data_IF_789393395969
#
_entry.id   IF_789393395969
#
_cell.length_a   1.000
_cell.length_b   1.000
_cell.length_c   1.000
_cell.angle_alpha   90.00
_cell.angle_beta   90.00
_cell.angle_gamma   90.00
#
_symmetry.space_group_name_H-M   'P 1'
#
loop_
_entity.id
_entity.type
_entity.pdbx_description
1 polymer ?
#
# COMPACT_ATOMS: atom_id res chain seq x y z
N UNK A 1 43.93 34.03 -23.76
CA UNK A 1 43.97 33.82 -22.41
C UNK A 1 43.81 33.05 -22.30
N UNK A 2 43.84 32.44 -20.93
CA UNK A 2 43.20 31.39 -20.26
C UNK A 2 41.92 31.64 -19.19
N UNK A 3 40.97 30.85 -19.22
CA UNK A 3 40.01 31.07 -17.78
C UNK A 3 39.21 29.62 -18.21
N UNK A 4 39.88 28.39 -17.18
CA UNK A 4 39.52 27.10 -17.33
C UNK A 4 38.95 27.07 -15.70
N UNK A 5 37.69 26.97 -15.82
CA UNK A 5 36.69 26.82 -15.14
C UNK A 5 35.54 25.61 -15.27
N UNK A 6 35.94 24.44 -14.63
CA UNK A 6 35.21 23.50 -14.43
C UNK A 6 35.43 22.41 -13.69
N UNK A 7 35.10 23.10 -12.04
CA UNK A 7 35.09 22.39 -11.10
C UNK A 7 33.90 20.80 -10.85
N UNK A 8 33.90 20.00 -11.51
CA UNK A 8 32.98 18.79 -11.37
C UNK A 8 33.20 17.79 -10.12
N UNK A 9 33.02 18.57 -9.01
CA UNK A 9 32.69 17.75 -7.91
C UNK A 9 31.88 16.60 -8.13
N UNK A 10 32.14 15.70 -7.67
CA UNK A 10 31.86 14.71 -6.44
C UNK A 10 30.44 14.08 -6.51
N UNK A 11 29.97 12.98 -7.18
CA UNK A 11 28.83 12.64 -7.07
C UNK A 11 28.56 11.07 -6.30
N UNK A 12 28.22 10.86 -4.91
CA UNK A 12 27.08 10.46 -4.06
C UNK A 12 27.57 8.65 -4.50
N UNK A 13 28.28 8.25 -3.87
CA UNK A 13 28.03 6.77 -3.32
C UNK A 13 27.57 6.55 -1.95
N UNK A 14 25.80 6.42 -2.39
CA UNK A 14 24.97 5.99 -1.43
C UNK A 14 24.49 4.64 -1.28
N UNK A 15 25.55 4.30 -0.09
CA UNK A 15 25.47 2.93 0.42
C UNK A 15 24.36 3.42 2.09
N UNK A 16 23.65 2.09 2.08
CA UNK A 16 22.62 1.93 3.47
C UNK A 16 23.42 2.09 4.55
N UNK A 17 24.15 3.68 5.29
CA UNK A 17 24.21 3.46 6.29
C UNK A 17 23.36 2.95 7.62
N UNK A 18 23.55 2.47 7.98
CA UNK A 18 22.83 2.22 9.90
C UNK A 18 23.08 3.23 10.33
N UNK A 19 21.74 3.89 11.09
CA UNK A 19 21.62 5.10 11.28
C UNK A 19 22.47 4.12 12.91
N UNK A 20 23.59 4.54 13.30
CA UNK A 20 24.21 5.29 15.02
C UNK A 20 23.64 5.79 15.30
N UNK A 21 22.88 5.79 16.57
CA UNK A 21 22.76 7.16 17.18
C UNK A 21 23.93 7.87 17.81
N UNK A 22 24.28 9.15 16.71
CA UNK A 22 25.52 10.10 17.17
C UNK A 22 24.38 10.69 18.26
N UNK A 23 25.18 10.76 19.58
CA UNK A 23 25.03 11.42 20.52
C UNK A 23 25.98 12.70 20.38
N UNK A 24 25.68 13.84 19.68
CA UNK A 24 25.79 14.91 19.03
C UNK A 24 25.74 15.59 20.46
N UNK A 25 26.29 15.78 21.20
CA UNK A 25 26.33 17.30 22.19
C UNK A 25 25.54 18.44 22.17
N UNK A 26 25.63 18.57 20.61
CA UNK A 26 24.82 19.77 20.51
C UNK A 26 23.71 19.77 19.47
N UNK A 27 23.11 18.70 19.42
CA UNK A 27 21.94 17.94 19.15
C UNK A 27 21.02 19.17 20.07
N UNK A 28 20.45 20.19 19.52
CA UNK A 28 19.55 20.90 19.94
C UNK A 28 18.46 20.23 20.02
N UNK A 29 17.72 20.18 21.10
CA UNK A 29 15.89 19.26 21.23
C UNK A 29 15.78 19.98 19.82
N UNK A 30 14.60 19.41 19.55
CA UNK A 30 13.86 20.32 18.22
C UNK A 30 12.61 20.78 19.06
N UNK A 31 12.47 20.81 20.09
CA UNK A 31 11.58 20.98 21.33
C UNK A 31 11.81 22.48 22.22
N UNK A 32 13.34 22.82 22.26
CA UNK A 32 13.75 23.67 23.05
C UNK A 32 14.81 24.35 21.68
N UNK A 33 14.27 25.13 21.05
CA UNK A 33 15.43 26.45 21.06
C UNK A 33 15.92 27.65 21.83
N UNK A 34 17.09 27.86 22.18
CA UNK A 34 17.69 28.58 23.40
C UNK A 34 17.30 29.63 22.71
N UNK A 35 16.99 30.01 21.67
CA UNK A 35 16.11 31.66 21.13
C UNK A 35 14.84 32.18 21.38
N UNK A 36 14.06 30.53 21.98
CA UNK A 36 12.82 30.84 22.48
C UNK A 36 12.31 31.32 23.99
N UNK A 37 13.49 31.37 24.66
CA UNK A 37 13.31 31.71 26.02
C UNK A 37 13.46 32.97 26.11
N UNK A 38 12.83 33.83 26.17
CA UNK A 38 12.43 35.27 26.75
C UNK A 38 12.58 35.13 28.52
N UNK A 39 13.14 35.86 29.17
CA UNK A 39 13.24 35.42 30.52
C UNK A 39 11.75 36.21 31.82
N UNK A 40 10.84 36.52 30.49
CA UNK A 40 9.37 37.24 31.04
C UNK A 40 8.71 36.62 30.53
N UNK A 41 8.50 35.37 29.80
CA UNK A 41 7.46 34.79 28.95
C UNK A 41 6.92 34.19 30.52
N UNK A 42 5.50 33.92 30.69
CA UNK A 42 5.10 32.75 31.68
C UNK A 42 5.10 31.56 31.31
N UNK A 43 5.25 30.65 32.01
CA UNK A 43 4.98 28.94 32.04
C UNK A 43 3.63 28.09 30.82
N UNK A 44 2.97 29.53 31.01
CA UNK A 44 1.33 29.09 30.62
C UNK A 44 1.45 29.25 29.00
N UNK A 45 2.15 30.49 28.96
CA UNK A 45 2.43 31.00 27.39
C UNK A 45 3.49 30.20 26.36
N UNK A 46 4.71 29.87 27.08
CA UNK A 46 5.37 29.10 27.01
C UNK A 46 4.50 27.54 26.35
N UNK A 47 4.14 27.12 27.24
CA UNK A 47 3.07 25.97 26.87
C UNK A 47 1.88 25.85 25.74
N UNK A 48 1.40 27.21 25.39
CA UNK A 48 0.52 27.17 23.96
C UNK A 48 1.72 27.98 23.13
N UNK A 49 2.50 28.14 23.03
CA UNK A 49 3.78 28.03 21.89
C UNK A 49 3.94 27.16 20.87
N UNK A 50 4.75 26.41 22.42
CA UNK A 50 4.87 25.02 22.09
C UNK A 50 3.24 24.15 21.41
N UNK A 51 2.98 24.16 21.93
CA UNK A 51 1.38 23.13 21.34
C UNK A 51 0.86 24.32 20.00
N UNK A 52 0.86 25.24 19.63
CA UNK A 52 0.77 25.62 18.54
C UNK A 52 2.02 25.75 17.64
N UNK A 53 3.03 25.61 18.04
CA UNK A 53 3.63 25.07 17.05
C UNK A 53 3.88 23.37 16.43
N UNK A 54 3.91 22.78 17.46
CA UNK A 54 3.21 21.29 17.32
C UNK A 54 2.20 20.69 16.46
N UNK A 55 1.15 22.10 16.49
CA UNK A 55 0.13 22.00 16.07
C UNK A 55 0.20 22.47 14.04
N UNK A 56 1.12 23.19 14.21
CA UNK A 56 1.29 24.11 13.25
C UNK A 56 2.29 22.82 12.12
N UNK A 57 3.05 22.18 12.85
CA UNK A 57 4.06 21.83 12.50
C UNK A 57 2.99 19.97 11.79
N UNK A 58 2.24 19.90 12.61
CA UNK A 58 1.33 18.30 12.01
C UNK A 58 0.74 19.09 11.18
N UNK A 59 0.20 20.00 10.95
CA UNK A 59 -0.70 20.58 10.09
C UNK A 59 0.46 20.66 8.51
N UNK A 60 1.01 21.14 8.25
CA UNK A 60 2.13 21.49 7.85
C UNK A 60 2.51 19.89 7.17
N UNK A 61 2.78 19.01 8.23
CA UNK A 61 3.00 17.48 8.11
C UNK A 61 1.81 16.81 7.49
N UNK A 62 0.46 17.03 7.78
CA UNK A 62 -0.22 16.65 7.52
C UNK A 62 -1.06 16.73 6.31
N UNK A 63 -0.92 17.71 5.75
CA UNK A 63 -1.16 19.18 4.62
C UNK A 63 -0.40 18.94 3.45
N UNK A 64 1.09 17.46 3.35
CA UNK A 64 2.06 17.49 2.47
C UNK A 64 1.34 16.51 1.31
N UNK A 65 1.61 16.98 0.05
CA UNK A 65 0.92 16.15 -0.89
C UNK A 65 1.18 15.09 -1.16
N UNK A 66 2.06 14.33 -0.95
CA UNK A 66 2.82 12.67 -0.91
C UNK A 66 2.07 11.76 0.26
N UNK A 67 1.83 12.67 1.10
CA UNK A 67 0.74 12.02 2.45
C UNK A 67 -0.65 11.98 2.29
N UNK A 68 -0.95 13.37 1.29
CA UNK A 68 -2.46 13.18 0.94
C UNK A 68 -3.01 12.30 0.26
N UNK A 69 -2.10 11.80 -1.14
CA UNK A 69 -2.23 11.55 -2.10
C UNK A 69 -2.29 9.49 -1.75
N UNK A 70 -0.84 9.01 -0.60
CA UNK A 70 -1.45 7.66 0.05
C UNK A 70 -2.68 7.66 0.26
N UNK A 71 -2.96 9.01 1.24
CA UNK A 71 -4.24 8.90 2.12
C UNK A 71 -5.15 8.58 1.16
N UNK A 72 -5.95 9.24 0.09
CA UNK A 72 -6.91 8.88 -0.92
C UNK A 72 -6.97 7.81 -1.84
N UNK A 73 -5.23 7.60 -1.87
CA UNK A 73 -5.11 5.80 -2.57
C UNK A 73 -6.18 4.86 -1.68
N UNK A 74 -5.61 4.68 -0.34
CA UNK A 74 -6.06 3.99 0.42
C UNK A 74 -7.40 3.88 0.76
N UNK A 75 -8.17 4.93 0.86
CA UNK A 75 -9.84 5.29 1.28
C UNK A 75 -10.43 4.72 0.14
N UNK A 76 -9.73 5.11 -1.27
CA UNK A 76 -10.48 4.39 -2.48
C UNK A 76 -10.15 3.00 -2.73
N UNK A 77 -9.07 2.26 -2.43
CA UNK A 77 -8.57 0.86 -2.40
C UNK A 77 -9.29 0.47 -1.17
N UNK A 78 -9.63 0.57 -0.01
CA UNK A 78 -10.40 0.05 1.17
C UNK A 78 -11.97 0.10 0.70
N UNK A 79 -12.48 0.84 0.43
CA UNK A 79 -14.06 1.43 -0.73
C UNK A 79 -13.93 0.11 -1.62
N UNK A 80 -13.12 0.29 -2.80
CA UNK A 80 -13.34 -0.36 -3.75
C UNK A 80 -12.87 -1.89 -3.35
N UNK A 81 -12.44 -2.63 -2.39
CA UNK A 81 -12.20 -3.97 -1.79
C UNK A 81 -13.38 -3.83 -0.76
N UNK A 82 -14.10 -3.76 -0.18
CA UNK A 82 -15.44 -3.95 0.40
C UNK A 82 -17.00 -4.04 -0.64
N UNK A 83 -16.68 -3.17 -1.64
CA UNK A 83 -17.38 -3.82 -2.78
C UNK A 83 -17.34 -4.81 -3.38
N UNK A 84 -15.94 -5.27 -4.14
CA UNK A 84 -15.73 -6.45 -4.42
C UNK A 84 -15.51 -7.23 -3.63
N UNK A 85 -15.57 -7.67 -2.50
CA UNK A 85 -15.97 -8.30 -1.45
C UNK A 85 -17.21 -8.97 -0.90
N UNK A 86 -18.00 -7.73 -1.24
CA UNK A 86 -19.37 -7.61 -1.05
C UNK A 86 -20.23 -8.53 -2.36
N UNK A 87 -19.40 -7.99 -3.07
CA UNK A 87 -19.99 -8.87 -4.66
C UNK A 87 -19.74 -10.19 -4.97
N UNK A 88 -18.70 -10.68 -3.90
CA UNK A 88 -17.86 -12.06 -4.12
C UNK A 88 -19.00 -12.88 -3.36
N UNK A 89 -19.09 -12.21 -2.11
CA UNK A 89 -19.80 -12.87 -0.71
C UNK A 89 -21.33 -12.66 -1.13
N UNK A 90 -22.09 -11.48 -1.69
CA UNK A 90 -23.28 -11.58 -1.53
C UNK A 90 -23.93 -11.83 -2.91
N UNK A 91 -23.28 -11.77 -3.89
CA UNK A 91 -24.21 -12.61 -5.36
C UNK A 91 -23.16 -13.70 -5.64
N UNK A 92 -22.14 -13.88 -6.13
CA UNK A 92 -21.54 -15.07 -6.72
C UNK A 92 -21.48 -15.95 -5.55
N UNK A 93 -21.22 -16.08 -4.29
CA UNK A 93 -21.00 -17.07 -3.20
C UNK A 93 -22.55 -17.90 -3.41
N UNK A 94 -23.67 -17.21 -3.50
CA UNK A 94 -24.82 -18.09 -3.23
C UNK A 94 -25.70 -19.04 -4.58
N UNK A 95 -25.12 -18.55 -5.40
CA UNK A 95 -25.12 -19.52 -6.90
C UNK A 95 -23.84 -20.39 -6.53
N UNK A 96 -22.84 -19.79 -6.61
CA UNK A 96 -21.74 -21.25 -6.09
C UNK A 96 -22.11 -22.12 -4.84
N UNK A 97 -22.69 -21.68 -4.03
CA UNK A 97 -23.23 -22.70 -3.11
C UNK A 97 -23.87 -23.34 -3.45
N UNK A 98 -25.17 -23.02 -3.97
CA UNK A 98 -26.07 -24.45 -4.72
C UNK A 98 -25.80 -24.98 -5.51
N UNK A 99 -24.96 -24.63 -6.13
CA UNK A 99 -24.05 -25.52 -7.17
C UNK A 99 -23.08 -26.72 -6.71
N UNK A 100 -22.40 -26.15 -6.19
CA UNK A 100 -21.28 -26.58 -5.10
C UNK A 100 -21.99 -27.03 -4.04
N UNK A 101 -22.64 -28.58 -4.11
CA UNK A 101 -22.93 -28.74 -2.69
C UNK A 101 -21.89 -28.71 -1.40
N UNK A 102 -21.22 -27.73 -0.75
CA UNK A 102 -20.72 -27.42 0.08
C UNK A 102 -21.62 -26.91 1.18
N UNK A 103 -22.00 -27.58 2.06
CA UNK A 103 -23.01 -26.90 3.24
C UNK A 103 -23.11 -25.84 3.46
N UNK A 104 -23.99 -25.38 2.82
CA UNK A 104 -25.03 -23.79 2.89
C UNK A 104 -24.36 -22.97 3.93
N UNK A 105 -23.94 -23.17 4.74
CA UNK A 105 -23.02 -22.44 6.21
C UNK A 105 -21.71 -23.03 6.60
N UNK A 106 -20.78 -22.65 5.62
CA UNK A 106 -19.63 -22.87 5.96
C UNK A 106 -18.98 -22.13 7.17
N UNK A 107 -19.47 -20.62 7.66
CA UNK A 107 -19.28 -20.16 8.87
C UNK A 107 -19.72 -21.01 9.93
N UNK A 108 -20.70 -21.62 9.92
CA UNK A 108 -21.27 -22.12 11.21
C UNK A 108 -20.74 -23.55 11.59
N UNK A 109 -19.64 -24.17 10.87
CA UNK A 109 -18.85 -25.16 11.07
C UNK A 109 -17.45 -24.96 12.12
N UNK A 110 -17.79 -24.90 12.88
CA UNK A 110 -16.69 -24.94 13.87
C UNK A 110 -16.55 -26.38 14.83
N UNK A 111 -15.38 -26.90 15.16
CA UNK A 111 -15.14 -27.63 16.34
C UNK A 111 -14.56 -27.15 17.47
N UNK A 112 -15.38 -27.84 18.18
CA UNK A 112 -15.07 -27.73 20.14
C UNK A 112 -14.07 -28.09 20.31
N UNK A 113 -13.13 -28.04 21.12
CA UNK A 113 -11.77 -28.32 21.26
C UNK A 113 -12.17 -28.85 22.77
N UNK A 114 -12.43 -27.45 23.56
CA UNK A 114 -12.85 -27.94 25.02
C UNK A 114 -14.44 -26.88 25.50
N UNK A 115 -14.94 -28.07 25.72
CA UNK A 115 -16.56 -27.39 26.18
C UNK A 115 -16.28 -26.66 27.31
N UNK A 116 -17.75 -25.39 26.85
CA UNK A 116 -17.49 -24.33 27.77
C UNK A 116 -18.85 -25.02 29.07
N UNK A 117 -19.32 -24.34 29.70
CA UNK A 117 -19.54 -24.67 31.04
C UNK A 117 -21.60 -25.09 30.93
N UNK A 118 -22.23 -24.34 29.08
CA UNK A 118 -23.33 -24.36 28.48
C UNK A 118 -23.48 -25.08 27.82
N UNK A 119 -22.57 -26.36 27.70
CA UNK A 119 -22.04 -27.60 26.35
C UNK A 119 -23.36 -28.34 26.18
N UNK A 120 -24.21 -28.11 25.33
CA UNK A 120 -25.42 -28.95 25.24
C UNK A 120 -24.78 -30.23 24.54
N UNK A 121 -24.56 -32.09 25.07
CA UNK A 121 -23.91 -32.75 24.58
C UNK A 121 -24.41 -33.40 23.38
N UNK A 122 -26.01 -33.01 23.54
CA UNK A 122 -27.09 -33.42 22.36
C UNK A 122 -26.56 -32.85 20.98
N UNK A 123 -26.86 -31.49 21.28
CA UNK A 123 -26.94 -30.36 20.08
C UNK A 123 -25.66 -29.88 19.62
N UNK A 124 -24.80 -29.69 20.70
CA UNK A 124 -23.96 -29.10 20.77
C UNK A 124 -23.81 -27.20 20.71
N UNK A 125 -22.96 -26.40 20.54
CA UNK A 125 -23.34 -25.35 20.25
C UNK A 125 -24.39 -24.76 19.10
N UNK A 126 -25.14 -24.13 19.25
CA UNK A 126 -26.14 -23.99 17.93
C UNK A 126 -25.67 -23.22 17.21
N UNK A 127 -24.34 -21.89 17.80
CA UNK A 127 -24.03 -20.91 16.77
C UNK A 127 -22.77 -20.76 17.75
N UNK A 128 -21.83 -19.92 16.37
CA UNK A 128 -20.45 -19.58 16.90
C UNK A 128 -20.66 -19.12 17.85
N UNK A 129 -21.22 -17.43 17.78
CA UNK A 129 -20.72 -16.60 18.62
C UNK A 129 -21.13 -17.28 20.31
N UNK A 130 -22.33 -17.58 20.65
CA UNK A 130 -22.73 -18.54 21.99
C UNK A 130 -21.59 -19.47 22.65
N UNK A 131 -20.75 -19.70 21.45
CA UNK A 131 -19.58 -20.97 21.48
C UNK A 131 -18.62 -19.66 22.13
N UNK A 132 -18.65 -18.85 21.62
CA UNK A 132 -17.02 -17.79 22.27
C UNK A 132 -17.57 -17.01 23.09
N UNK A 133 -18.80 -16.83 23.15
CA UNK A 133 -19.26 -16.54 24.50
C UNK A 133 -19.69 -16.57 26.13
N UNK A 134 -19.42 -18.34 25.91
CA UNK A 134 -19.10 -19.14 26.68
C UNK A 134 -17.81 -19.43 27.57
N UNK A 135 -16.57 -18.84 26.44
CA UNK A 135 -14.93 -18.79 26.73
C UNK A 135 -15.01 -20.66 26.28
N UNK A 136 -15.43 -21.01 25.10
CA UNK A 136 -15.36 -22.81 25.17
C UNK A 136 -14.20 -22.41 23.93
N UNK A 137 -12.84 -23.40 23.88
CA UNK A 137 -11.73 -22.85 23.04
C UNK A 137 -12.83 -24.06 21.42
N UNK A 138 -13.19 -22.99 20.73
CA UNK A 138 -13.76 -23.39 19.27
C UNK A 138 -12.33 -23.04 18.17
N UNK A 139 -12.76 -24.10 17.50
CA UNK A 139 -11.67 -23.98 16.16
C UNK A 139 -12.64 -23.96 15.11
N UNK A 140 -12.87 -22.48 14.60
CA UNK A 140 -13.49 -21.95 13.74
C UNK A 140 -13.02 -22.26 12.10
N UNK A 141 -12.84 -23.37 11.47
CA UNK A 141 -12.50 -23.94 10.46
C UNK A 141 -13.52 -23.51 9.16
N UNK A 142 -14.98 -23.12 9.47
CA UNK A 142 -15.90 -22.73 8.57
C UNK A 142 -15.53 -21.13 8.38
N UNK A 143 -15.32 -20.43 9.32
CA UNK A 143 -14.78 -18.99 8.26
C UNK A 143 -13.44 -18.92 7.65
N UNK A 144 -12.56 -19.55 8.29
CA UNK A 144 -10.92 -20.01 7.53
C UNK A 144 -11.50 -20.39 6.22
N UNK A 145 -12.23 -21.51 5.57
CA UNK A 145 -12.13 -21.69 5.00
C UNK A 145 -13.46 -20.66 4.00
N UNK A 146 -13.96 -20.07 4.34
CA UNK A 146 -14.87 -18.79 3.55
C UNK A 146 -13.78 -17.87 3.49
N UNK A 147 -12.74 -17.24 4.12
CA UNK A 147 -11.83 -16.54 3.90
C UNK A 147 -11.67 -16.75 2.86
N UNK A 148 -10.74 -17.87 2.35
CA UNK A 148 -10.03 -18.67 1.48
C UNK A 148 -10.95 -18.48 0.01
N UNK A 149 -12.08 -19.12 0.20
CA UNK A 149 -13.07 -18.90 -0.97
C UNK A 149 -12.93 -17.66 -1.28
N UNK A 150 -13.09 -16.31 -0.37
CA UNK A 150 -13.39 -15.12 -0.98
C UNK A 150 -11.94 -14.62 -1.11
N UNK A 151 -11.24 -14.73 -1.02
CA UNK A 151 -9.46 -14.75 -1.72
C UNK A 151 -9.61 -14.75 -2.78
N UNK A 152 -9.81 -16.03 -3.43
CA UNK A 152 -9.93 -16.71 -4.46
C UNK A 152 -10.94 -16.09 -5.83
N UNK A 153 -12.54 -15.65 -5.13
CA UNK A 153 -13.26 -15.11 -5.71
C UNK A 153 -13.25 -13.85 -6.37
N UNK A 154 -12.54 -12.69 -5.37
CA UNK A 154 -11.97 -11.55 -5.78
C UNK A 154 -10.82 -12.09 -7.25
N UNK A 155 -10.05 -12.67 -7.10
CA UNK A 155 -8.85 -13.00 -7.75
C UNK A 155 -9.69 -13.26 -9.41
N UNK A 156 -10.23 -14.05 -8.95
CA UNK A 156 -11.01 -14.91 -10.01
C UNK A 156 -11.71 -13.97 -10.76
N UNK A 157 -12.79 -13.10 -10.02
CA UNK A 157 -13.67 -11.86 -10.28
C UNK A 157 -12.72 -10.91 -11.34
N UNK A 158 -11.90 -10.20 -10.70
CA UNK A 158 -11.17 -9.28 -10.81
C UNK A 158 -10.20 -9.87 -12.50
N UNK A 159 -9.97 -10.75 -12.28
CA UNK A 159 -9.14 -11.66 -13.76
C UNK A 159 -10.19 -11.89 -14.60
N UNK A 160 -11.46 -12.10 -14.47
CA UNK A 160 -12.89 -12.02 -15.00
C UNK A 160 -13.32 -10.54 -16.02
N UNK A 161 -13.30 -9.91 -15.14
CA UNK A 161 -13.45 -8.43 -15.75
C UNK A 161 -12.27 -8.01 -16.59
N UNK A 162 -10.74 -7.89 -16.21
CA UNK A 162 -9.98 -7.65 -16.78
C UNK A 162 -9.83 -8.29 -17.96
N UNK A 163 -10.16 -9.60 -18.61
CA UNK A 163 -10.58 -10.90 -19.53
C UNK A 163 -11.79 -10.33 -20.43
N UNK A 164 -12.79 -9.67 -19.91
CA UNK A 164 -13.87 -9.18 -20.49
C UNK A 164 -13.98 -8.00 -21.16
N UNK A 165 -13.03 -6.81 -20.31
CA UNK A 165 -12.55 -5.86 -20.98
C UNK A 165 -11.61 -5.63 -21.94
N UNK A 166 -10.32 -6.78 -21.97
CA UNK A 166 -9.64 -7.24 -22.95
C UNK A 166 -10.27 -7.74 -24.12
N UNK A 167 -11.46 -8.64 -23.71
CA UNK A 167 -12.30 -9.30 -25.28
C UNK A 167 -13.20 -8.18 -25.55
N UNK A 168 -13.51 -7.28 -25.17
CA UNK A 168 -14.45 -5.80 -25.78
C UNK A 168 -13.84 -4.74 -26.21
N UNK A 169 -12.41 -4.77 -25.39
CA UNK A 169 -11.51 -3.09 -26.21
C UNK A 169 -10.30 -3.80 -26.77
N UNK A 170 -10.34 -3.83 -28.05
CA UNK A 170 -9.40 -4.33 -28.38
C UNK A 170 -8.08 -3.45 -28.92
N UNK A 171 -7.95 -2.65 -27.36
CA UNK A 171 -6.71 -1.48 -27.42
C UNK A 171 -5.80 -2.59 -26.39
N UNK A 172 -4.22 -2.98 -26.24
CA UNK A 172 -3.57 -3.78 -25.58
C UNK A 172 -3.53 -2.33 -24.49
N UNK A 173 -3.51 -2.83 -23.30
CA UNK A 173 -3.42 -1.79 -22.17
C UNK A 173 -1.69 -1.49 -22.28
N UNK A 174 -1.22 -3.07 -22.65
CA UNK A 174 0.68 -2.86 -22.29
C UNK A 174 1.03 -2.26 -23.43
N UNK A 175 1.64 -0.99 -22.93
CA UNK A 175 2.03 -0.03 -23.97
C UNK A 175 3.59 -1.09 -24.08
N UNK A 176 4.30 -1.71 -24.84
CA UNK A 176 5.37 -2.09 -25.18
C UNK A 176 6.53 -1.56 -24.41
N UNK A 177 7.55 -1.50 -24.13
CA UNK A 177 8.79 -0.79 -23.41
C UNK A 177 10.13 -1.29 -24.50
N UNK A 178 10.64 -0.90 -24.91
CA UNK A 178 12.04 -1.11 -25.45
C UNK A 178 13.05 -0.32 -24.61
N UNK A 179 14.96 -0.97 -24.50
CA UNK A 179 15.17 -0.20 -23.65
C UNK A 179 15.60 0.60 -24.92
N UNK A 180 15.89 2.26 -24.52
CA UNK A 180 17.21 2.64 -25.05
C UNK A 180 18.45 2.54 -25.33
N UNK A 181 19.13 2.39 -26.42
CA UNK A 181 20.52 2.04 -27.14
C UNK A 181 21.74 2.80 -25.94
N UNK A 182 21.32 3.77 -25.71
CA UNK A 182 22.34 4.85 -25.57
C UNK A 182 22.60 5.06 -23.98
N UNK A 183 21.12 5.20 -23.08
CA UNK A 183 20.33 5.49 -22.06
C UNK A 183 20.47 4.20 -21.00
N UNK A 184 20.26 3.41 -22.02
CA UNK A 184 19.59 1.80 -21.17
C UNK A 184 18.39 2.09 -20.30
N UNK A 185 17.77 3.38 -20.23
CA UNK A 185 16.26 3.63 -19.90
C UNK A 185 15.52 3.06 -20.36
N UNK A 186 14.20 2.28 -20.35
CA UNK A 186 13.25 2.02 -20.47
C UNK A 186 12.36 3.10 -21.55
N UNK A 187 11.85 2.70 -22.31
CA UNK A 187 11.12 4.04 -23.11
C UNK A 187 9.68 2.92 -23.95
N UNK A 188 8.59 4.16 -23.92
CA UNK A 188 7.51 3.30 -25.32
C UNK A 188 8.33 2.96 -26.53
N UNK A 189 7.84 1.57 -26.95
CA UNK A 189 8.60 1.41 -28.51
C UNK A 189 8.02 2.19 -29.56
N UNK A 190 6.77 3.13 -29.26
CA UNK A 190 6.42 4.11 -30.48
C UNK A 190 7.27 5.25 -30.39
N UNK A 191 7.74 5.72 -29.71
CA UNK A 191 8.79 7.10 -29.42
C UNK A 191 10.06 7.21 -30.71
N UNK A 192 9.90 7.98 -31.17
CA UNK A 192 11.05 8.18 -31.93
C UNK A 192 11.98 8.34 -31.50
N UNK A 193 12.09 9.50 -30.25
CA UNK A 193 13.12 10.37 -29.56
C UNK A 193 13.05 10.08 -28.18
N UNK A 194 14.72 9.43 -27.11
CA UNK A 194 14.40 9.55 -25.91
C UNK A 194 14.21 10.21 -25.44
N UNK A 195 12.88 10.15 -23.97
CA UNK A 195 12.63 11.42 -22.87
C UNK A 195 13.84 12.02 -22.57
N UNK A 196 15.13 10.93 -22.22
CA UNK A 196 15.95 11.06 -20.72
C UNK A 196 17.09 11.78 -21.79
N UNK A 197 17.34 11.22 -23.17
CA UNK A 197 18.83 11.62 -23.19
C UNK A 197 19.05 12.04 -24.69
N UNK A 198 17.29 12.23 -25.13
CA UNK A 198 16.84 13.39 -26.38
C UNK A 198 17.63 12.79 -27.90
N UNK A 199 18.08 11.45 -27.27
CA UNK A 199 18.96 10.38 -28.68
C UNK A 199 18.00 9.68 -29.66
N UNK A 200 18.11 9.64 -31.23
CA UNK A 200 16.95 8.96 -31.71
C UNK A 200 16.92 7.70 -31.35
N UNK A 201 15.91 7.19 -31.81
CA UNK A 201 16.12 5.56 -31.79
C UNK A 201 16.25 5.25 -33.37
N UNK A 202 16.18 5.87 -34.17
CA UNK A 202 16.10 5.30 -35.29
C UNK A 202 17.75 4.84 -35.94
N UNK A 203 18.91 4.99 -34.51
CA UNK A 203 19.98 4.64 -34.76
C UNK A 203 20.84 5.53 -35.99
N UNK A 204 20.60 6.77 -36.34
CA UNK A 204 20.79 7.94 -37.03
C UNK A 204 22.12 8.68 -36.79
N UNK A 205 22.14 8.85 -35.12
CA UNK A 205 23.16 8.98 -34.29
C UNK A 205 24.73 7.42 -34.63
N UNK A 206 24.17 6.57 -34.46
CA UNK A 206 24.75 5.30 -35.00
C UNK A 206 25.96 5.85 -35.97
N UNK A 207 25.01 5.56 -37.28
CA UNK A 207 25.58 6.28 -38.43
C UNK A 207 26.31 7.70 -38.98
N UNK A 208 26.04 8.05 -37.62
CA UNK A 208 27.23 9.60 -37.46
C UNK A 208 28.50 9.31 -36.79
N UNK A 209 28.65 8.51 -36.01
CA UNK A 209 29.16 8.51 -34.79
C UNK A 209 30.33 7.36 -35.17
N UNK A 210 29.93 5.97 -36.19
CA UNK A 210 30.63 5.19 -36.74
C UNK A 210 31.17 4.03 -36.05
N UNK A 211 30.36 3.96 -34.99
CA UNK A 211 30.07 2.50 -34.40
C UNK A 211 29.46 1.61 -34.51
#
# INVERSE_FOLDING_TARGET
MSSNNNDDNNGGNGGPGVLLFRDDPNASNPFLNEADIHEDDNVLELGERAVLHIWSGFLDFALQGNILEIAFGLIIASSFTAIVNSFVSDILLPPLSVLLPLNKNLDEKFAVLKPGPNYERENGYNTLQFAQDDGAVVMAYGIFVNRVINFLGVGVSLYALASAYQYFSHDPIIKHTVKCKYCRKRISEKSLRCVNCTSWLDGREERQSGL
#
